data_IF_971038524715
#
_entry.id   IF_971038524715
#
_cell.length_a   1.000
_cell.length_b   1.000
_cell.length_c   1.000
_cell.angle_alpha   90.00
_cell.angle_beta   90.00
_cell.angle_gamma   90.00
#
_symmetry.space_group_name_H-M   'P 1'
#
loop_
_entity.id
_entity.type
_entity.pdbx_description
1 polymer ?
#
# COMPACT_ATOMS: atom_id res chain seq x y z
N UNK A 1 9.54 10.76 -28.17
CA UNK A 1 7.84 11.59 -26.92
C UNK A 1 8.12 10.61 -25.93
N UNK A 2 8.79 10.66 -25.14
CA UNK A 2 8.89 9.63 -23.74
C UNK A 2 8.02 9.84 -22.44
N UNK A 3 7.10 8.78 -22.61
CA UNK A 3 5.95 8.65 -21.77
C UNK A 3 6.13 8.43 -20.63
N UNK A 4 6.39 9.41 -19.53
CA UNK A 4 6.66 9.04 -17.67
C UNK A 4 5.28 8.34 -17.16
N UNK A 5 5.74 6.82 -17.06
CA UNK A 5 5.05 6.44 -16.60
C UNK A 5 4.65 5.96 -15.05
N UNK A 6 4.11 5.68 -14.29
CA UNK A 6 4.10 6.03 -12.82
C UNK A 6 4.82 4.31 -12.38
N UNK A 7 4.82 4.56 -10.97
CA UNK A 7 6.06 3.64 -10.36
C UNK A 7 5.96 2.01 -10.07
N UNK A 8 4.42 1.63 -9.70
CA UNK A 8 4.18 0.28 -8.80
C UNK A 8 4.15 -0.48 -10.45
N UNK A 9 3.07 -0.52 -11.26
CA UNK A 9 3.09 -1.11 -12.63
C UNK A 9 3.95 -0.77 -13.35
N UNK A 10 5.13 0.28 -13.37
CA UNK A 10 5.95 0.23 -14.31
C UNK A 10 7.18 -1.10 -13.33
N UNK A 11 7.27 -0.63 -12.09
CA UNK A 11 8.48 -1.71 -11.32
C UNK A 11 7.97 -3.35 -11.65
N UNK A 12 6.42 -3.68 -11.75
CA UNK A 12 5.84 -5.55 -12.32
C UNK A 12 6.42 -4.91 -13.95
N UNK A 13 6.57 -4.03 -14.65
CA UNK A 13 7.30 -4.69 -16.35
C UNK A 13 8.55 -4.58 -15.87
N UNK A 14 9.43 -3.93 -14.74
CA UNK A 14 10.91 -4.36 -15.10
C UNK A 14 11.61 -5.77 -14.42
N UNK A 15 11.35 -6.87 -15.59
CA UNK A 15 11.62 -8.13 -15.23
C UNK A 15 13.20 -8.04 -15.41
N UNK A 16 13.31 -9.49 -14.51
CA UNK A 16 15.03 -9.52 -14.66
C UNK A 16 15.16 -10.19 -15.96
N UNK A 17 16.19 -9.89 -16.60
CA UNK A 17 16.69 -10.76 -18.17
C UNK A 17 16.19 -12.10 -18.10
N UNK A 18 15.41 -12.51 -19.56
CA UNK A 18 14.68 -13.98 -18.98
C UNK A 18 14.24 -14.23 -18.15
N UNK A 19 13.37 -13.75 -17.24
CA UNK A 19 12.58 -14.18 -16.38
C UNK A 19 11.56 -14.73 -16.97
N UNK A 20 11.25 -16.17 -16.48
CA UNK A 20 9.50 -16.61 -17.30
C UNK A 20 8.21 -16.40 -16.27
N UNK A 21 7.58 -15.79 -17.21
CA UNK A 21 5.94 -15.81 -16.90
C UNK A 21 5.59 -17.40 -16.23
N UNK A 22 4.81 -17.56 -15.10
CA UNK A 22 4.09 -18.68 -14.94
C UNK A 22 3.11 -18.45 -14.37
N UNK A 23 2.13 -18.37 -14.84
CA UNK A 23 0.71 -18.30 -15.43
C UNK A 23 0.05 -19.13 -13.97
N UNK A 24 -0.29 -19.12 -12.96
CA UNK A 24 -0.74 -20.29 -12.29
C UNK A 24 -2.46 -20.10 -12.24
N UNK A 25 -3.04 -19.00 -12.22
CA UNK A 25 -4.87 -19.37 -12.85
C UNK A 25 -4.96 -18.36 -13.15
N UNK A 26 -6.63 -18.27 -13.73
CA UNK A 26 -6.89 -16.56 -14.21
C UNK A 26 -6.91 -15.93 -13.03
N UNK A 27 -6.24 -14.66 -13.34
CA UNK A 27 -6.01 -13.41 -11.73
C UNK A 27 -4.83 -13.56 -11.51
N UNK A 28 -3.87 -14.94 -11.27
CA UNK A 28 -2.73 -14.69 -10.89
C UNK A 28 -1.80 -15.32 -11.52
N UNK A 29 -0.44 -15.22 -12.07
CA UNK A 29 0.66 -15.27 -12.38
C UNK A 29 1.91 -14.76 -11.56
N UNK A 30 2.98 -15.56 -11.88
CA UNK A 30 4.06 -15.41 -11.04
C UNK A 30 5.54 -15.21 -12.12
N UNK A 31 5.81 -13.78 -11.95
CA UNK A 31 7.34 -13.85 -13.38
C UNK A 31 8.39 -12.79 -12.22
N UNK A 32 9.63 -13.28 -11.81
CA UNK A 32 10.57 -12.55 -11.14
C UNK A 32 11.05 -11.26 -11.68
N UNK A 33 10.74 -10.45 -11.17
CA UNK A 33 10.51 -9.06 -11.36
C UNK A 33 11.00 -8.09 -10.16
N UNK A 34 10.89 -6.47 -10.26
CA UNK A 34 11.23 -5.65 -9.17
C UNK A 34 9.75 -5.50 -8.56
N UNK A 35 8.71 -5.68 -8.64
CA UNK A 35 7.81 -6.15 -7.54
C UNK A 35 8.04 -7.31 -6.80
N UNK A 36 8.41 -8.09 -7.11
CA UNK A 36 8.67 -9.39 -6.45
C UNK A 36 9.71 -8.75 -5.34
N UNK A 37 10.90 -8.21 -5.75
CA UNK A 37 11.89 -7.60 -5.45
C UNK A 37 11.18 -6.48 -3.68
N UNK A 38 10.51 -5.95 -4.51
CA UNK A 38 9.56 -4.60 -3.77
C UNK A 38 8.82 -5.21 -2.61
N UNK A 39 7.85 -5.98 -3.12
CA UNK A 39 6.84 -7.33 -1.90
C UNK A 39 7.86 -7.90 -1.21
N UNK A 40 8.91 -8.31 -1.01
CA UNK A 40 9.80 -9.13 -0.89
C UNK A 40 10.42 -8.64 0.49
N UNK A 41 10.92 -7.38 0.17
CA UNK A 41 11.82 -6.15 0.50
C UNK A 41 10.94 -5.70 2.18
N UNK A 42 9.41 -5.21 1.85
CA UNK A 42 8.10 -4.95 2.52
C UNK A 42 7.59 -6.40 3.49
N UNK A 43 7.78 -7.33 3.15
CA UNK A 43 6.97 -8.58 3.81
C UNK A 43 8.36 -8.88 5.05
N UNK A 44 9.80 -8.72 4.09
CA UNK A 44 11.03 -8.93 5.59
C UNK A 44 10.93 -7.76 6.25
N UNK A 45 10.60 -6.39 6.58
CA UNK A 45 10.59 -5.44 6.98
C UNK A 45 9.38 -5.96 8.05
N UNK A 46 8.37 -6.25 7.41
CA UNK A 46 7.53 -6.22 8.30
C UNK A 46 7.52 -7.30 9.57
N UNK A 47 7.93 -8.61 9.17
CA UNK A 47 8.36 -9.51 10.30
C UNK A 47 9.43 -9.28 11.24
N UNK A 48 10.45 -8.64 10.82
CA UNK A 48 11.36 -7.92 11.47
C UNK A 48 10.59 -6.88 12.25
N UNK A 49 9.59 -6.13 11.70
CA UNK A 49 9.11 -5.30 13.19
C UNK A 49 8.18 -5.65 14.00
N UNK A 50 6.77 -6.26 13.58
CA UNK A 50 6.80 -7.84 14.15
C UNK A 50 6.41 -9.07 13.92
N UNK A 51 6.73 -10.05 14.56
CA UNK A 51 7.02 -11.34 13.70
C UNK A 51 5.53 -12.16 13.37
N UNK A 52 5.11 -11.67 14.15
CA UNK A 52 3.61 -12.47 13.83
C UNK A 52 2.56 -11.99 12.97
N UNK A 53 2.46 -10.39 13.44
CA UNK A 53 1.89 -9.81 12.61
C UNK A 53 2.51 -8.98 11.18
N UNK A 54 3.58 -9.66 10.93
CA UNK A 54 4.23 -9.50 9.46
C UNK A 54 4.01 -10.94 8.99
N UNK A 55 4.08 -12.29 9.83
CA UNK A 55 3.49 -13.21 9.26
C UNK A 55 2.18 -13.22 8.27
N UNK A 56 1.15 -13.19 9.47
CA UNK A 56 -0.04 -12.54 8.51
C UNK A 56 0.24 -11.57 7.43
N UNK A 57 0.84 -11.32 6.87
CA UNK A 57 0.58 -10.38 6.09
C UNK A 57 1.33 -10.63 4.81
N UNK A 58 1.75 -12.16 5.02
CA UNK A 58 2.27 -12.90 3.62
C UNK A 58 1.14 -13.27 2.71
N UNK A 59 0.11 -13.61 2.74
CA UNK A 59 -1.03 -14.18 2.36
C UNK A 59 -1.23 -12.97 1.16
N UNK A 60 -1.42 -11.58 2.07
CA UNK A 60 -2.04 -10.43 1.61
C UNK A 60 -1.11 -9.78 0.45
N UNK A 61 0.63 -9.79 0.89
CA UNK A 61 1.60 -9.10 0.16
C UNK A 61 1.76 -10.28 -1.17
N UNK A 62 1.62 -11.76 -0.87
CA UNK A 62 1.60 -12.75 -2.50
C UNK A 62 0.35 -12.32 -2.98
N UNK A 63 -0.89 -12.17 -2.71
CA UNK A 63 -1.84 -12.05 -3.61
C UNK A 63 -1.78 -10.46 -4.41
N UNK A 64 -1.15 -9.75 -3.62
CA UNK A 64 -1.22 -8.35 -4.20
C UNK A 64 -0.32 -8.51 -5.22
N UNK A 65 0.86 -8.92 -5.03
CA UNK A 65 1.86 -9.56 -6.38
C UNK A 65 1.41 -10.30 -7.54
N UNK A 66 1.12 -11.29 -6.91
CA UNK A 66 0.43 -12.63 -8.13
C UNK A 66 -0.75 -11.92 -9.00
N UNK A 67 -1.68 -10.91 -8.54
CA UNK A 67 -2.56 -10.50 -8.96
C UNK A 67 -1.86 -9.01 -9.85
N UNK A 68 -0.89 -8.31 -8.91
CA UNK A 68 -0.20 -7.38 -10.33
C UNK A 68 0.55 -7.36 -11.55
N UNK A 69 1.09 -8.82 -10.84
CA UNK A 69 1.96 -9.31 -12.29
C UNK A 69 1.12 -10.21 -13.04
N UNK A 70 -0.11 -10.55 -13.11
CA UNK A 70 -1.39 -11.04 -13.60
C UNK A 70 -1.84 -9.94 -14.64
N UNK A 71 -1.79 -8.84 -13.78
CA UNK A 71 -2.71 -7.62 -14.76
C UNK A 71 -1.40 -6.81 -15.79
N UNK A 72 -0.03 -7.06 -15.45
CA UNK A 72 0.91 -6.46 -15.76
C UNK A 72 1.45 -7.05 -17.20
N UNK A 73 0.90 -8.41 -17.26
CA UNK A 73 1.47 -9.72 -18.02
C UNK A 73 0.25 -10.42 -19.20
N UNK A 74 -1.19 -9.72 -18.87
CA UNK A 74 -2.13 -11.06 -19.15
C UNK A 74 -3.81 -9.50 -18.98
N UNK A 75 -3.22 -8.46 -19.32
CA UNK A 75 -4.45 -7.57 -18.80
C UNK A 75 -5.69 -8.03 -19.36
N UNK A 76 -6.95 -7.99 -18.86
CA UNK A 76 -8.28 -8.32 -19.04
C UNK A 76 -8.83 -7.39 -19.87
N UNK A 77 -9.60 -7.91 -20.87
CA UNK A 77 -10.01 -7.12 -21.70
C UNK A 77 -11.31 -6.38 -21.34
N UNK A 78 -12.11 -7.12 -20.33
CA UNK A 78 -13.21 -6.32 -19.66
C UNK A 78 -12.88 -5.75 -18.64
N UNK A 79 -11.51 -4.81 -18.73
CA UNK A 79 -10.70 -4.32 -17.58
C UNK A 79 -11.47 -2.63 -17.97
N UNK A 80 -12.30 -1.53 -17.49
CA UNK A 80 -12.26 -0.06 -18.18
C UNK A 80 -10.65 0.39 -18.94
N UNK A 81 -10.66 1.45 -19.61
CA UNK A 81 -10.10 2.54 -20.06
C UNK A 81 -9.08 1.53 -20.85
N UNK A 82 -9.18 0.58 -21.55
CA UNK A 82 -8.29 -0.47 -22.29
C UNK A 82 -8.75 -0.54 -24.13
N UNK A 83 -7.71 -0.36 -24.45
CA UNK A 83 -8.16 -0.64 -26.23
C UNK A 83 -8.33 -2.01 -26.33
N UNK A 84 -9.00 -2.74 -27.22
CA UNK A 84 -9.23 -4.55 -27.23
C UNK A 84 -7.98 -4.94 -27.97
N UNK A 85 -7.16 -4.39 -29.15
CA UNK A 85 -6.32 -4.81 -29.43
C UNK A 85 -4.99 -4.94 -29.01
N UNK A 86 -4.78 -3.67 -28.19
CA UNK A 86 -3.67 -4.04 -27.04
C UNK A 86 -4.07 -3.26 -25.61
N UNK A 87 -4.80 -4.53 -25.08
CA UNK A 87 -4.91 -4.42 -23.22
C UNK A 87 -3.82 -4.00 -22.61
N UNK A 88 -4.41 -3.34 -21.85
CA UNK A 88 -3.63 -2.89 -20.49
C UNK A 88 -4.24 -2.35 -19.31
N UNK A 89 -3.32 -2.59 -18.27
CA UNK A 89 -3.96 -2.80 -16.76
C UNK A 89 -3.39 -0.91 -16.63
N UNK A 90 -2.50 -0.27 -16.96
CA UNK A 90 -1.78 0.77 -16.62
C UNK A 90 -3.18 2.33 -16.21
N UNK A 91 -3.82 2.21 -17.54
CA UNK A 91 -4.70 3.57 -16.99
C UNK A 91 -6.00 3.59 -16.04
N UNK A 92 -6.45 2.09 -16.24
CA UNK A 92 -7.07 1.71 -14.63
C UNK A 92 -6.61 2.02 -13.62
N UNK A 93 -5.14 1.74 -13.07
CA UNK A 93 -4.59 1.52 -12.37
C UNK A 93 -4.35 2.77 -12.01
N UNK A 94 -4.20 3.93 -12.72
CA UNK A 94 -3.99 5.18 -12.42
C UNK A 94 -4.70 5.98 -11.77
N UNK A 95 -6.41 5.89 -12.54
CA UNK A 95 -7.60 6.16 -12.29
C UNK A 95 -7.69 5.83 -10.89
N UNK A 96 -7.58 4.28 -10.31
CA UNK A 96 -7.82 3.64 -8.96
C UNK A 96 -6.69 4.32 -8.00
N UNK A 97 -5.57 4.57 -8.29
CA UNK A 97 -4.43 5.33 -7.25
C UNK A 97 -4.82 6.46 -7.26
N UNK A 98 -5.09 7.55 -8.15
CA UNK A 98 -5.44 8.98 -8.11
C UNK A 98 -6.30 9.43 -6.82
N UNK A 99 -7.49 8.43 -7.24
CA UNK A 99 -8.83 7.98 -6.27
C UNK A 99 -8.63 7.58 -5.06
N UNK A 100 -7.66 6.58 -4.64
CA UNK A 100 -7.17 6.34 -3.47
C UNK A 100 -6.18 7.69 -2.83
N UNK A 101 -5.75 8.34 -3.53
CA UNK A 101 -4.99 9.19 -2.51
C UNK A 101 -6.01 10.52 -2.43
N UNK A 102 -6.71 11.02 -3.57
CA UNK A 102 -7.77 11.77 -3.09
C UNK A 102 -8.38 11.18 -2.08
N UNK A 103 -9.18 10.37 -1.82
CA UNK A 103 -9.57 10.09 -0.62
C UNK A 103 -8.92 10.11 1.13
N UNK A 104 -7.40 9.72 0.60
CA UNK A 104 -6.37 10.08 1.85
C UNK A 104 -6.31 11.15 2.38
N UNK A 105 -6.10 12.20 1.45
CA UNK A 105 -5.98 13.69 1.44
C UNK A 105 -7.07 14.40 2.26
N UNK A 106 -8.80 13.52 1.27
CA UNK A 106 -9.97 14.57 2.81
C UNK A 106 -9.90 13.46 3.76
N UNK A 107 -9.87 12.57 3.55
CA UNK A 107 -9.48 11.71 5.07
C UNK A 107 -8.65 12.64 6.35
N UNK A 108 -7.56 13.07 5.73
CA UNK A 108 -6.63 13.22 6.43
C UNK A 108 -7.17 14.64 6.83
N UNK A 109 -7.64 15.85 5.69
CA UNK A 109 -7.75 17.15 5.73
C UNK A 109 -9.34 17.65 6.16
N UNK A 110 -9.94 16.84 5.69
CA UNK A 110 -11.15 16.91 6.18
C UNK A 110 -12.01 16.27 7.43
N UNK A 111 -11.85 15.00 7.23
CA UNK A 111 -12.57 14.44 8.50
C UNK A 111 -11.58 14.12 10.03
N UNK A 112 -9.83 14.42 9.55
CA UNK A 112 -9.13 14.42 10.87
C UNK A 112 -7.92 15.84 11.15
N UNK A 113 -8.73 16.95 10.05
CA UNK A 113 -8.04 18.65 10.17
C UNK A 113 -6.57 18.38 10.88
N UNK A 114 -6.08 17.21 10.09
CA UNK A 114 -4.28 17.09 10.15
C UNK A 114 -3.67 16.98 9.21
N UNK A 115 -2.88 17.44 8.89
CA UNK A 115 -1.56 16.91 7.47
C UNK A 115 -1.02 15.73 7.61
N UNK A 116 -1.15 15.11 6.70
CA UNK A 116 -0.13 13.98 6.32
C UNK A 116 0.59 13.64 6.69
N UNK A 117 1.22 12.50 7.27
CA UNK A 117 2.37 12.45 7.92
C UNK A 117 3.61 12.26 6.93
N UNK A 118 3.00 12.43 5.15
CA UNK A 118 4.08 12.70 4.51
C UNK A 118 4.40 13.59 4.30
N UNK A 119 4.50 14.29 5.24
CA UNK A 119 5.47 15.78 5.18
C UNK A 119 6.50 15.85 6.41
N UNK A 120 5.84 14.54 6.78
CA UNK A 120 7.14 14.48 7.76
C UNK A 120 8.28 14.00 7.71
N UNK A 121 7.80 12.36 7.61
CA UNK A 121 8.42 11.29 7.22
C UNK A 121 8.26 10.37 5.96
N UNK A 122 8.53 10.77 4.21
CA UNK A 122 7.99 10.59 3.19
C UNK A 122 8.01 8.80 3.25
N UNK A 123 9.34 8.57 3.46
CA UNK A 123 10.18 7.04 3.50
C UNK A 123 9.40 6.22 4.78
N UNK A 124 9.44 7.10 5.61
CA UNK A 124 8.56 6.12 7.32
C UNK A 124 7.04 5.89 6.64
N UNK A 125 6.37 7.25 6.36
CA UNK A 125 4.85 6.82 6.25
C UNK A 125 4.64 6.06 4.73
N UNK A 126 5.46 5.77 3.78
CA UNK A 126 4.81 4.89 2.64
C UNK A 126 5.51 3.66 2.89
N UNK A 127 5.97 3.34 3.50
CA UNK A 127 6.53 1.82 4.01
C UNK A 127 5.71 1.22 5.33
N UNK A 128 5.59 2.18 6.57
CA UNK A 128 4.71 1.91 7.37
C UNK A 128 3.56 1.65 7.28
N UNK A 129 2.47 2.66 6.76
CA UNK A 129 1.50 3.11 6.29
C UNK A 129 0.60 1.42 6.00
N UNK A 130 0.76 0.82 5.20
CA UNK A 130 -0.05 -0.37 4.94
C UNK A 130 0.16 -1.56 5.79
N UNK A 131 1.32 -1.35 6.58
CA UNK A 131 1.25 -2.24 8.09
C UNK A 131 1.04 -1.77 9.22
N UNK A 132 0.60 -0.50 9.30
CA UNK A 132 -0.58 -0.20 10.16
C UNK A 132 -1.77 -0.27 10.24
N UNK A 133 -2.21 -0.15 8.36
CA UNK A 133 -3.62 -0.21 8.54
C UNK A 133 -4.00 -1.99 8.50
N UNK A 134 -2.98 -2.74 8.28
CA UNK A 134 -2.87 -4.18 8.26
C UNK A 134 -2.87 -4.72 9.98
N UNK A 135 -2.38 -3.68 10.70
CA UNK A 135 -2.15 -4.14 12.38
C UNK A 135 -3.80 -4.32 12.77
N UNK A 136 -4.06 -2.70 12.55
CA UNK A 136 -5.90 -2.18 13.26
C UNK A 136 -6.38 -3.04 13.14
N UNK A 137 -6.66 -3.78 11.53
CA UNK A 137 -7.44 -4.82 11.00
C UNK A 137 -6.95 -6.22 12.23
N UNK A 138 -6.12 -6.45 12.18
CA UNK A 138 -5.83 -7.58 13.56
C UNK A 138 -6.35 -7.42 14.81
N UNK A 139 -5.89 -5.91 14.92
CA UNK A 139 -6.40 -5.40 16.52
C UNK A 139 -7.85 -5.67 16.85
N UNK A 140 -8.91 -5.15 15.10
CA UNK A 140 -9.83 -5.03 15.63
C UNK A 140 -11.12 -6.29 15.20
N UNK A 141 -10.23 -7.35 14.33
CA UNK A 141 -11.21 -8.52 13.69
C UNK A 141 -10.26 -9.64 14.77
N UNK A 142 -9.16 -10.00 15.19
CA UNK A 142 -8.61 -10.46 15.72
C UNK A 142 -8.31 -10.17 17.15
N UNK A 143 -8.33 -9.36 17.74
CA UNK A 143 -8.19 -9.14 18.75
C UNK A 143 -6.19 -9.17 19.18
N UNK A 144 -6.02 -9.09 18.15
CA UNK A 144 -4.29 -9.03 18.18
C UNK A 144 -3.92 -8.42 19.20
N UNK A 145 -2.84 -8.68 20.35
CA UNK A 145 -1.85 -7.83 21.05
C UNK A 145 -2.84 -6.50 21.61
N UNK A 146 -3.82 -6.85 22.68
CA UNK A 146 -4.68 -5.97 23.23
C UNK A 146 -4.38 -4.80 23.65
N UNK A 147 -3.14 -5.42 24.64
CA UNK A 147 -2.62 -4.04 25.46
C UNK A 147 -1.76 -3.34 24.46
N UNK A 148 -0.78 -4.11 23.68
CA UNK A 148 -0.27 -2.62 22.96
C UNK A 148 -1.33 -1.87 21.75
N UNK A 149 -2.57 -2.47 21.44
CA UNK A 149 -3.52 -1.46 21.13
C UNK A 149 -3.73 -0.57 22.11
N UNK A 150 -3.82 -0.90 23.26
CA UNK A 150 -4.72 0.36 24.37
C UNK A 150 -3.29 1.02 24.53
N UNK A 151 -2.42 0.70 24.63
CA UNK A 151 -1.17 1.86 24.82
C UNK A 151 -0.79 2.69 23.65
N UNK A 152 -0.92 2.28 22.50
CA UNK A 152 -1.14 2.93 21.03
C UNK A 152 -1.57 3.84 21.42
N UNK A 153 -3.50 3.66 21.52
CA UNK A 153 -4.69 4.72 21.14
C UNK A 153 -3.76 5.55 22.58
N UNK A 154 -3.70 5.18 24.13
CA UNK A 154 -3.48 6.10 25.04
C UNK A 154 -2.68 7.19 24.75
N UNK A 155 -1.26 6.54 23.82
CA UNK A 155 -0.34 7.49 23.16
C UNK A 155 -0.40 8.23 22.34
N UNK A 156 -1.81 8.20 21.39
CA UNK A 156 -2.10 8.85 19.95
C UNK A 156 -3.08 9.98 20.93
N UNK A 157 -3.59 9.31 21.83
CA UNK A 157 -4.86 10.23 22.54
C UNK A 157 -3.92 11.53 23.47
N UNK A 158 -3.31 11.56 23.63
CA UNK A 158 -2.19 12.20 24.45
C UNK A 158 -1.86 13.21 23.52
N UNK A 159 -1.32 12.99 22.76
CA UNK A 159 -0.15 13.43 21.56
C UNK A 159 -1.12 14.46 20.77
N UNK A 160 -2.49 13.96 20.09
CA UNK A 160 -3.62 14.25 19.87
C UNK A 160 -3.73 15.78 21.02
N UNK A 161 -3.88 15.61 22.49
CA UNK A 161 -4.24 16.67 23.01
C UNK A 161 -3.60 17.67 23.12
N UNK A 162 -2.28 17.23 23.27
CA UNK A 162 -1.13 18.17 23.42
C UNK A 162 -0.79 18.96 22.12
N UNK A 163 -0.93 18.32 20.47
CA UNK A 163 -1.44 19.56 19.24
C UNK A 163 -2.35 20.35 19.62
N UNK A 164 -3.48 19.61 20.07
CA UNK A 164 -4.40 20.76 20.07
C UNK A 164 -4.16 22.09 21.06
N UNK A 165 -3.80 21.69 21.87
CA UNK A 165 -3.26 22.63 23.13
C UNK A 165 -2.29 23.58 23.11
N UNK A 166 -1.40 22.89 21.72
CA UNK A 166 -0.58 24.02 21.30
C UNK A 166 -1.20 24.95 20.31
N UNK A 167 -2.12 24.37 19.19
CA UNK A 167 -3.03 24.94 18.54
C UNK A 167 -3.13 26.45 19.11
N UNK A 168 -3.79 26.23 20.32
CA UNK A 168 -4.90 26.76 20.87
C UNK A 168 -3.90 28.10 21.31
N UNK A 169 -3.14 27.83 22.03
CA UNK A 169 -1.86 28.60 22.33
C UNK A 169 -1.53 29.72 21.31
N UNK A 170 -1.51 29.24 20.40
CA UNK A 170 -0.67 29.97 19.10
C UNK A 170 -1.35 30.96 18.44
N UNK A 171 -2.43 30.85 18.31
CA UNK A 171 -4.33 31.29 18.41
C UNK A 171 -4.25 32.39 19.52
N UNK A 172 -4.14 32.08 20.43
CA UNK A 172 -3.94 33.03 21.43
C UNK A 172 -2.93 34.57 21.28
#
# INVERSE_FOLDING_TARGET
MSKKRSWLIVAAHVTLPDAKLFTLTRGLAFQPSLALAFITSYMTYYILLDPIGGMTYIPVGSLLYLTATYLATSPPTWLPLTSPGEPSAIPFALVVHGLAWIAQFIGHGVFEHRAPALLDNLVQALVLAPFFVHLEALFAFFNYKPDLHKKIKARAGLRIRDMNRQKRRKAE
#
